data_IF_985293655991
#
_entry.id   IF_985293655991
#
_cell.length_a   1.000
_cell.length_b   1.000
_cell.length_c   1.000
_cell.angle_alpha   90.00
_cell.angle_beta   90.00
_cell.angle_gamma   90.00
#
_symmetry.space_group_name_H-M   'P 1'
#
loop_
_entity.id
_entity.type
_entity.pdbx_description
1 polymer ?
#
# COMPACT_ATOMS: atom_id res chain seq x y z
N UNK A 1 -64.46 -22.67 -11.94
CA UNK A 1 -63.35 -22.19 -12.31
C UNK A 1 -62.30 -21.51 -12.27
N UNK A 2 -61.04 -21.48 -10.91
CA UNK A 2 -60.44 -20.63 -10.24
C UNK A 2 -59.43 -19.64 -11.29
N UNK A 3 -59.48 -18.82 -10.71
CA UNK A 3 -58.40 -17.39 -11.67
C UNK A 3 -57.53 -17.44 -11.14
N UNK A 4 -56.47 -17.73 -12.25
CA UNK A 4 -54.94 -18.27 -12.29
C UNK A 4 -54.63 -17.25 -12.04
N UNK A 5 -52.78 -16.96 -11.23
CA UNK A 5 -52.78 -16.06 -10.69
C UNK A 5 -51.89 -14.82 -11.86
N UNK A 6 -51.50 -13.88 -11.81
CA UNK A 6 -50.28 -13.04 -12.07
C UNK A 6 -49.81 -12.85 -11.35
N UNK A 7 -48.38 -13.15 -11.65
CA UNK A 7 -47.35 -12.66 -10.52
C UNK A 7 -46.20 -12.00 -12.04
N UNK A 8 -45.64 -11.01 -11.68
CA UNK A 8 -44.97 -10.32 -12.83
C UNK A 8 -43.23 -10.68 -12.49
N UNK A 9 -42.65 -10.96 -12.94
CA UNK A 9 -41.09 -11.81 -13.31
C UNK A 9 -40.38 -10.31 -13.02
N UNK A 10 -39.38 -10.57 -11.75
CA UNK A 10 -38.56 -9.65 -11.13
C UNK A 10 -37.66 -9.57 -11.73
N UNK A 11 -37.37 -8.64 -12.64
CA UNK A 11 -35.89 -8.16 -13.02
C UNK A 11 -34.96 -7.64 -11.87
N UNK A 12 -34.28 -8.91 -11.27
CA UNK A 12 -33.41 -8.63 -10.71
C UNK A 12 -31.57 -8.20 -11.74
N UNK A 13 -31.57 -7.26 -11.08
CA UNK A 13 -30.54 -6.21 -11.93
C UNK A 13 -29.23 -6.71 -11.04
N UNK A 14 -28.24 -7.79 -11.62
CA UNK A 14 -27.28 -7.89 -10.54
C UNK A 14 -25.85 -7.54 -10.89
N UNK A 15 -26.07 -6.21 -10.16
CA UNK A 15 -24.41 -5.40 -10.45
C UNK A 15 -23.70 -5.55 -9.54
N UNK A 16 -23.14 -6.76 -8.81
CA UNK A 16 -22.74 -7.05 -7.35
C UNK A 16 -21.48 -7.91 -7.75
N UNK A 17 -20.84 -8.50 -8.90
CA UNK A 17 -19.82 -9.05 -9.24
C UNK A 17 -18.22 -8.31 -8.85
N UNK A 18 -18.31 -6.65 -9.07
CA UNK A 18 -17.46 -6.04 -8.70
C UNK A 18 -17.07 -5.76 -7.10
N UNK A 19 -17.83 -5.57 -6.71
CA UNK A 19 -18.20 -4.78 -4.91
C UNK A 19 -17.21 -5.95 -4.01
N UNK A 20 -17.72 -7.25 -4.43
CA UNK A 20 -17.33 -8.44 -3.42
C UNK A 20 -15.80 -9.09 -3.19
N UNK A 21 -15.26 -8.74 -4.29
CA UNK A 21 -13.98 -9.19 -4.75
C UNK A 21 -13.23 -8.16 -4.28
N UNK A 22 -13.41 -6.50 -3.78
CA UNK A 22 -12.24 -5.98 -3.50
C UNK A 22 -12.62 -5.32 -2.10
N UNK A 23 -13.68 -6.18 -1.52
CA UNK A 23 -13.97 -6.06 -0.27
C UNK A 23 -13.27 -7.13 0.32
N UNK A 24 -13.11 -8.36 -0.52
CA UNK A 24 -12.17 -9.65 0.03
C UNK A 24 -10.99 -9.02 0.24
N UNK A 25 -10.54 -8.24 -0.71
CA UNK A 25 -9.10 -8.27 -0.84
C UNK A 25 -8.39 -7.43 0.25
N UNK A 26 -9.28 -6.25 0.64
CA UNK A 26 -9.00 -5.27 2.10
C UNK A 26 -9.07 -5.79 3.12
N UNK A 27 -10.16 -7.01 3.60
CA UNK A 27 -10.23 -7.84 4.43
C UNK A 27 -8.94 -8.35 5.27
N UNK A 28 -8.59 -9.22 3.76
CA UNK A 28 -7.68 -10.26 3.91
C UNK A 28 -5.92 -9.41 4.32
N UNK A 29 -5.97 -8.57 3.79
CA UNK A 29 -5.08 -7.78 3.79
C UNK A 29 -4.49 -7.22 5.00
N UNK A 30 -5.94 -6.94 5.27
CA UNK A 30 -5.79 -6.44 6.68
C UNK A 30 -6.10 -7.17 8.33
N UNK A 31 -5.94 -8.69 7.55
CA UNK A 31 -5.99 -9.37 8.82
C UNK A 31 -4.93 -9.87 8.85
N UNK A 32 -3.68 -9.56 8.49
CA UNK A 32 -2.65 -9.93 7.70
C UNK A 32 -1.18 -9.46 8.78
N UNK A 33 -1.95 -7.33 8.54
CA UNK A 33 -1.16 -6.68 8.44
C UNK A 33 -1.50 -5.02 9.58
N UNK A 34 -2.24 -5.56 10.53
CA UNK A 34 -2.89 -4.90 11.29
C UNK A 34 -2.26 -3.33 11.62
N UNK A 35 -0.65 -3.36 11.77
CA UNK A 35 -0.21 -1.72 12.10
C UNK A 35 0.01 -1.28 10.66
N UNK A 36 -0.06 -1.63 9.24
CA UNK A 36 -0.04 -0.95 8.28
C UNK A 36 -1.01 -0.19 7.47
N UNK A 37 -0.77 0.91 6.43
CA UNK A 37 -0.85 1.72 5.96
C UNK A 37 -1.22 0.92 4.31
N UNK A 38 -2.59 1.40 4.32
CA UNK A 38 -3.50 0.61 2.94
C UNK A 38 -3.63 1.60 2.02
N UNK A 39 -2.94 1.45 0.74
CA UNK A 39 -3.64 2.37 -0.74
C UNK A 39 -2.62 1.94 -1.68
N UNK A 40 -3.65 2.61 -2.87
CA UNK A 40 -3.10 2.33 -4.08
C UNK A 40 -1.35 2.58 -4.19
N UNK A 41 -0.75 1.79 -4.31
CA UNK A 41 0.60 1.36 -4.66
C UNK A 41 1.16 1.69 -6.59
N UNK A 42 1.05 3.14 -6.94
CA UNK A 42 1.54 2.97 -8.72
C UNK A 42 2.83 2.81 -8.98
N UNK A 43 3.20 1.76 -9.91
CA UNK A 43 4.28 1.22 -10.57
C UNK A 43 5.43 2.51 -10.66
N UNK A 44 4.65 3.67 -10.72
CA UNK A 44 6.06 4.90 -10.95
C UNK A 44 6.17 5.50 -10.10
N UNK A 45 5.55 5.57 -8.81
CA UNK A 45 5.60 5.76 -7.74
C UNK A 45 6.74 4.90 -6.97
N UNK A 46 6.71 3.83 -7.22
CA UNK A 46 7.77 2.89 -6.83
C UNK A 46 9.03 3.00 -7.69
N UNK A 47 8.67 3.28 -8.64
CA UNK A 47 10.33 3.57 -9.95
C UNK A 47 10.58 4.71 -9.50
N UNK A 48 10.27 5.71 -9.18
CA UNK A 48 10.67 7.49 -8.47
C UNK A 48 11.43 6.99 -7.30
N UNK A 49 10.64 5.88 -6.30
CA UNK A 49 10.87 5.89 -5.15
C UNK A 49 12.09 5.05 -5.21
N UNK A 50 12.67 4.23 -5.98
CA UNK A 50 13.59 3.42 -5.90
C UNK A 50 14.93 4.24 -6.53
N UNK A 51 14.54 5.92 -7.43
CA UNK A 51 15.43 6.22 -7.96
C UNK A 51 16.11 7.08 -7.11
N UNK A 52 15.13 7.97 -6.20
CA UNK A 52 15.56 8.76 -5.07
C UNK A 52 16.12 7.73 -4.51
N UNK A 53 16.10 6.77 -3.97
CA UNK A 53 16.96 6.53 -2.79
C UNK A 53 18.20 5.39 -3.06
N UNK A 54 18.17 5.38 -4.76
CA UNK A 54 19.50 5.20 -5.01
C UNK A 54 20.38 6.13 -5.66
N UNK A 55 19.70 7.47 -5.60
CA UNK A 55 20.45 8.61 -5.58
C UNK A 55 21.25 9.50 -4.43
N UNK A 56 20.21 8.55 -2.97
CA UNK A 56 20.40 9.04 -2.06
C UNK A 56 22.25 8.17 -1.47
N UNK A 57 21.96 7.07 -1.72
CA UNK A 57 22.82 6.08 -1.21
C UNK A 57 24.01 5.87 -2.16
N UNK A 58 24.66 6.55 -3.46
CA UNK A 58 25.55 6.42 -4.64
C UNK A 58 25.95 8.05 -4.49
N UNK A 59 25.37 9.04 -3.44
CA UNK A 59 25.74 10.22 -3.94
C UNK A 59 27.21 10.37 -2.22
N UNK A 60 28.66 10.04 -3.26
CA UNK A 60 29.67 9.99 -2.06
C UNK A 60 29.93 11.78 -1.98
N UNK A 61 30.03 13.00 -2.60
CA UNK A 61 30.17 14.15 -2.14
C UNK A 61 29.28 14.80 -1.33
N UNK A 62 27.98 14.58 -2.10
CA UNK A 62 26.68 15.09 -1.56
C UNK A 62 26.18 14.13 -0.64
N UNK A 63 25.80 13.50 -0.03
CA UNK A 63 24.18 12.16 0.25
C UNK A 63 23.32 13.03 0.33
N UNK A 64 22.38 13.07 -0.84
CA UNK A 64 21.39 13.25 -0.46
C UNK A 64 20.43 12.79 0.66
N UNK A 65 19.86 13.53 1.74
CA UNK A 65 19.08 13.07 2.81
C UNK A 65 17.59 12.46 1.87
N UNK A 66 16.80 11.49 1.93
CA UNK A 66 15.56 11.28 2.28
C UNK A 66 14.82 11.27 3.21
N UNK A 67 13.67 12.21 3.51
CA UNK A 67 12.89 12.39 5.10
C UNK A 67 11.66 11.41 4.13
N UNK A 68 11.39 11.12 5.61
CA UNK A 68 9.74 10.58 6.27
C UNK A 68 8.52 11.45 4.62
N UNK A 69 8.61 12.51 4.77
CA UNK A 69 8.09 13.62 3.96
C UNK A 69 8.06 13.18 2.76
N UNK A 70 9.19 12.87 2.16
CA UNK A 70 9.55 12.81 0.85
C UNK A 70 8.80 11.50 0.16
N UNK A 71 9.19 10.12 0.89
CA UNK A 71 8.63 8.85 0.84
C UNK A 71 7.20 8.92 0.51
N UNK A 72 6.27 10.11 1.58
CA UNK A 72 4.88 9.28 1.72
C UNK A 72 4.29 10.49 0.37
N UNK A 73 5.20 11.61 0.26
CA UNK A 73 4.60 12.44 -0.71
C UNK A 73 4.82 11.88 -2.18
N UNK A 74 6.42 10.99 -2.22
CA UNK A 74 6.17 9.12 -3.20
C UNK A 74 5.10 8.94 -3.49
N UNK A 75 4.64 8.21 -2.39
CA UNK A 75 3.87 7.06 -2.15
C UNK A 75 2.37 7.55 -2.37
N UNK A 76 1.91 8.75 -2.16
CA UNK A 76 0.72 9.97 -1.99
C UNK A 76 -0.11 9.33 -1.08
N UNK A 77 0.25 8.61 -0.27
CA UNK A 77 -0.77 8.82 1.39
C UNK A 77 0.36 8.28 2.10
N UNK A 78 -0.41 8.51 3.72
CA UNK A 78 0.71 8.53 4.82
C UNK A 78 0.93 6.87 5.19
N UNK A 79 2.07 7.03 5.78
CA UNK A 79 2.37 5.45 6.21
C UNK A 79 2.63 5.23 7.76
N UNK A 80 1.63 4.10 7.94
CA UNK A 80 1.39 3.76 9.18
C UNK A 80 2.57 3.29 10.07
N UNK A 81 2.78 3.76 11.40
CA UNK A 81 4.25 3.31 11.88
C UNK A 81 3.80 1.77 12.46
N UNK A 82 4.38 0.57 12.01
CA UNK A 82 4.15 -0.46 12.49
C UNK A 82 4.88 -1.10 13.43
N UNK A 83 6.31 -0.53 13.67
CA UNK A 83 7.04 -0.60 14.85
C UNK A 83 7.79 0.37 15.46
N UNK A 84 8.29 0.26 16.77
CA UNK A 84 9.67 1.29 17.35
C UNK A 84 10.45 0.01 17.45
N UNK A 85 11.93 0.11 16.49
CA UNK A 85 12.47 -1.07 17.93
C UNK A 85 12.78 -0.13 19.03
N UNK A 86 13.49 -1.67 20.20
CA UNK A 86 13.53 -1.72 21.50
C UNK A 86 14.20 -0.04 21.85
N UNK A 87 15.31 0.48 21.10
CA UNK A 87 16.05 1.38 21.72
C UNK A 87 15.30 2.90 21.08
N UNK A 88 14.46 3.02 20.75
CA UNK A 88 13.58 4.33 20.01
C UNK A 88 14.48 4.73 18.71
N UNK A 89 15.52 4.65 18.19
CA UNK A 89 16.19 5.31 17.36
C UNK A 89 15.90 4.88 15.52
N UNK A 90 14.90 3.72 15.74
CA UNK A 90 14.78 3.35 14.06
C UNK A 90 12.87 3.17 13.82
N UNK A 91 12.38 3.67 13.38
CA UNK A 91 10.67 3.93 12.80
C UNK A 91 10.85 3.00 11.94
N UNK A 92 10.20 1.68 12.00
CA UNK A 92 9.63 1.14 10.69
C UNK A 92 8.71 1.11 9.99
N UNK A 93 7.69 1.69 9.22
CA UNK A 93 6.58 2.07 8.20
C UNK A 93 6.50 0.95 7.11
N UNK A 94 5.72 0.67 7.02
CA UNK A 94 4.66 -0.26 6.35
C UNK A 94 3.67 0.64 5.37
N UNK A 95 3.98 -0.20 4.16
CA UNK A 95 3.02 0.71 3.14
C UNK A 95 2.01 -0.68 2.35
N UNK A 96 0.95 -1.09 2.26
CA UNK A 96 0.93 -2.20 1.61
C UNK A 96 -0.36 -1.46 0.33
N UNK A 97 -0.26 -2.55 -0.84
CA UNK A 97 -1.05 -2.12 -2.03
C UNK A 97 -2.91 -2.76 -1.59
N UNK A 98 -3.65 -2.02 -1.47
CA UNK A 98 -5.06 -3.06 -1.07
C UNK A 98 -5.49 -3.43 -2.65
N UNK A 99 -5.11 -3.19 -3.77
CA UNK A 99 -5.37 -4.31 -4.53
C UNK A 99 -4.65 -5.47 -4.69
N UNK A 100 -3.43 -5.80 -4.07
CA UNK A 100 -2.77 -7.00 -3.62
C UNK A 100 -1.40 -6.88 -2.56
N UNK A 101 -1.70 -7.42 -1.76
CA UNK A 101 -1.56 -7.94 -0.81
C UNK A 101 0.54 -7.95 -0.59
N UNK A 102 0.45 -8.70 -1.77
CA UNK A 102 2.11 -9.02 -2.22
C UNK A 102 2.36 -7.92 -2.30
N UNK A 103 2.50 -6.91 -2.73
CA UNK A 103 2.53 -5.77 -3.29
C UNK A 103 2.92 -4.73 -1.86
N UNK A 104 4.29 -4.51 -1.39
CA UNK A 104 4.64 -3.89 -0.47
C UNK A 104 5.75 -2.98 -0.23
N UNK A 105 5.90 -1.40 0.41
CA UNK A 105 6.65 -0.68 0.91
C UNK A 105 7.04 -1.31 2.37
N UNK A 106 8.78 -1.18 2.66
CA UNK A 106 8.54 -1.14 4.26
C UNK A 106 10.03 -0.68 4.27
N UNK A 107 9.92 0.75 5.22
CA UNK A 107 11.14 1.58 4.76
C UNK A 107 11.38 2.01 6.67
N UNK A 108 12.79 2.10 6.65
CA UNK A 108 13.02 2.36 8.49
C UNK A 108 13.55 3.71 8.17
N UNK A 109 13.24 4.51 9.66
CA UNK A 109 13.56 5.81 9.89
C UNK A 109 14.59 6.07 11.13
N UNK A 110 15.54 6.81 10.81
CA UNK A 110 16.50 7.40 11.89
C UNK A 110 16.44 8.94 12.28
N UNK A 111 15.69 9.55 13.00
CA UNK A 111 15.27 10.98 13.21
C UNK A 111 14.60 11.49 11.91
N UNK A 112 13.73 11.01 11.11
CA UNK A 112 12.57 10.64 9.98
C UNK A 112 13.69 11.11 8.84
N UNK A 113 15.04 10.30 8.53
CA UNK A 113 15.61 10.20 7.71
C UNK A 113 15.73 8.74 7.47
N UNK A 114 15.35 7.99 6.02
CA UNK A 114 15.22 6.96 5.69
C UNK A 114 16.90 6.57 5.76
N UNK A 115 16.75 5.34 6.30
CA UNK A 115 17.82 4.50 6.39
C UNK A 115 17.98 3.27 5.56
N UNK A 116 17.24 2.46 5.55
CA UNK A 116 16.29 1.59 4.82
C UNK A 116 15.05 1.08 4.19
N UNK A 117 15.45 0.80 2.65
CA UNK A 117 13.94 0.35 2.19
C UNK A 117 14.06 -0.56 1.44
N UNK A 118 12.79 -1.67 1.89
CA UNK A 118 13.18 -2.85 0.82
C UNK A 118 10.93 -2.87 0.00
N UNK A 119 11.32 -3.60 -1.10
CA UNK A 119 10.03 -3.19 -1.86
C UNK A 119 9.92 -4.45 -2.46
N UNK A 120 8.35 -5.25 -2.26
CA UNK A 120 7.94 -6.13 -2.68
C UNK A 120 7.14 -6.44 -3.59
N UNK A 121 7.16 -7.15 -4.53
CA UNK A 121 5.73 -7.75 -5.26
C UNK A 121 5.76 -6.86 -6.61
N UNK A 122 6.80 -6.06 -7.11
CA UNK A 122 6.76 -5.12 -8.28
C UNK A 122 8.07 -5.51 -9.13
N UNK A 123 7.86 -6.82 -9.73
CA UNK A 123 8.51 -7.72 -10.39
C UNK A 123 8.18 -7.27 -12.06
N UNK A 124 9.26 -6.56 -13.26
CA UNK A 124 8.88 -6.40 -14.81
C UNK A 124 7.95 -5.28 -15.04
N UNK A 125 8.49 -4.35 -16.31
CA UNK A 125 7.83 -4.76 -17.14
C UNK A 125 9.16 -5.34 -17.90
#
# INVERSE_FOLDING_TARGET
>A
MLCKKLLPLSISVILSCGYVQVAQADVACEDKFSDAAFGILEKRHIDRLKQEFLTATRSIKSPKTVYLHDVQAILNFPGEQTKTASNRRIEDRIWIDQDDCQRKVKASFSDRTLVKIKIYGFWGI
#
